data_IF_630231661178
#
_entry.id   IF_630231661178
#
_cell.length_a   1.000
_cell.length_b   1.000
_cell.length_c   1.000
_cell.angle_alpha   90.00
_cell.angle_beta   90.00
_cell.angle_gamma   90.00
#
_symmetry.space_group_name_H-M   'P 1'
#
loop_
_entity.id
_entity.type
_entity.pdbx_description
1 polymer ?
#
# COMPACT_ATOMS: atom_id res chain seq x y z
N UNK A 1 4.32 -20.99 -9.62
CA UNK A 1 5.35 -22.37 -9.92
C UNK A 1 5.07 -23.69 -9.96
N UNK A 2 4.04 -24.19 -9.03
CA UNK A 2 3.45 -25.33 -9.14
C UNK A 2 2.63 -25.59 -10.50
N UNK A 3 1.89 -25.19 -11.40
CA UNK A 3 1.19 -25.28 -12.72
C UNK A 3 2.24 -25.19 -13.28
N UNK A 4 3.29 -24.48 -13.83
CA UNK A 4 3.83 -24.35 -15.10
C UNK A 4 5.35 -24.14 -15.08
N UNK A 5 6.04 -24.88 -13.99
CA UNK A 5 7.39 -25.65 -13.85
C UNK A 5 7.46 -26.63 -12.95
N UNK A 6 8.54 -27.23 -13.12
CA UNK A 6 8.72 -29.23 -12.23
C UNK A 6 9.61 -28.52 -11.30
N UNK A 7 10.08 -27.75 -10.86
CA UNK A 7 10.51 -27.19 -9.74
C UNK A 7 9.88 -27.35 -8.83
N UNK A 8 10.16 -28.00 -7.33
CA UNK A 8 9.10 -27.98 -6.29
C UNK A 8 9.72 -26.44 -5.81
N UNK A 9 8.32 -25.68 -5.27
CA UNK A 9 8.49 -24.47 -4.15
C UNK A 9 9.02 -24.83 -2.83
N UNK A 10 9.11 -25.81 -2.49
CA UNK A 10 9.54 -26.15 -1.08
C UNK A 10 11.06 -27.02 -1.38
N UNK A 11 11.98 -26.97 -2.02
CA UNK A 11 13.02 -26.80 -2.15
C UNK A 11 13.86 -25.90 -2.54
N UNK A 12 15.45 -25.97 -2.16
CA UNK A 12 16.26 -25.07 -1.80
C UNK A 12 15.97 -24.42 -3.08
N UNK A 13 16.40 -24.78 -4.20
CA UNK A 13 16.38 -24.24 -6.05
C UNK A 13 14.87 -23.54 -6.03
N UNK A 14 13.91 -24.10 -5.62
CA UNK A 14 12.76 -23.95 -5.64
C UNK A 14 12.63 -22.40 -4.60
N UNK A 15 13.08 -22.61 -3.67
CA UNK A 15 13.02 -21.19 -3.03
C UNK A 15 14.11 -20.36 -3.21
N UNK A 16 15.15 -19.90 -4.04
CA UNK A 16 15.69 -18.95 -4.20
C UNK A 16 15.06 -18.67 -5.56
N UNK A 17 14.51 -19.59 -6.28
CA UNK A 17 13.63 -19.09 -7.64
C UNK A 17 12.71 -17.97 -7.24
N UNK A 18 11.71 -18.66 -6.05
CA UNK A 18 10.81 -18.02 -5.50
C UNK A 18 11.18 -16.49 -4.99
N UNK A 19 12.42 -16.30 -4.58
CA UNK A 19 12.93 -15.70 -4.15
C UNK A 19 13.35 -14.49 -5.14
N UNK A 20 13.67 -14.40 -6.16
CA UNK A 20 13.98 -14.44 -7.65
C UNK A 20 13.18 -13.98 -7.97
N UNK A 21 12.05 -14.38 -8.38
CA UNK A 21 10.80 -14.02 -8.72
C UNK A 21 10.04 -12.76 -7.79
N UNK A 22 10.18 -12.91 -6.32
CA UNK A 22 9.69 -12.26 -5.93
C UNK A 22 9.95 -10.59 -6.06
N UNK A 23 11.50 -10.34 -5.96
CA UNK A 23 12.04 -9.43 -6.25
C UNK A 23 11.79 -8.48 -7.51
N UNK A 24 11.79 -9.48 -8.59
CA UNK A 24 11.85 -9.10 -9.63
C UNK A 24 10.48 -8.39 -10.25
N UNK A 25 9.41 -9.08 -9.59
CA UNK A 25 8.06 -8.79 -9.40
C UNK A 25 7.23 -7.70 -9.15
N UNK A 26 7.81 -7.48 -8.30
CA UNK A 26 7.37 -6.83 -6.55
C UNK A 26 7.60 -5.28 -7.36
N UNK A 27 6.15 -4.46 -6.88
CA UNK A 27 5.67 -3.09 -7.24
C UNK A 27 7.38 -2.28 -7.21
N UNK A 28 7.28 -0.96 -7.76
CA UNK A 28 8.51 -0.53 -7.89
C UNK A 28 8.87 -0.06 -6.50
N UNK A 29 7.85 0.39 -5.48
CA UNK A 29 7.89 1.34 -3.89
C UNK A 29 8.33 0.11 -2.74
N UNK A 30 7.83 -1.08 -2.97
CA UNK A 30 8.20 -2.78 -2.64
C UNK A 30 9.52 -3.05 -2.92
N UNK A 31 10.13 -3.51 -3.99
CA UNK A 31 10.98 -3.51 -4.64
C UNK A 31 12.35 -3.17 -3.95
N UNK A 32 11.68 -1.48 -4.17
CA UNK A 32 13.25 -0.05 -3.77
C UNK A 32 13.24 -0.71 -2.43
N UNK A 33 12.22 -0.64 -1.58
CA UNK A 33 12.60 -1.57 0.19
C UNK A 33 13.19 -2.35 0.43
N UNK A 34 12.55 -3.41 -0.16
CA UNK A 34 13.34 -4.84 -0.15
C UNK A 34 14.57 -5.15 -0.83
N UNK A 35 15.01 -4.23 -1.83
CA UNK A 35 16.26 -4.17 -2.26
C UNK A 35 17.78 -3.54 -1.13
N UNK A 36 17.00 -2.40 -0.76
CA UNK A 36 17.45 -1.95 0.97
C UNK A 36 17.57 -2.80 1.91
N UNK A 37 17.57 -3.68 2.43
CA UNK A 37 17.56 -4.49 3.44
C UNK A 37 19.14 -5.21 3.14
N UNK A 38 20.14 -5.03 3.89
CA UNK A 38 21.47 -5.33 4.02
C UNK A 38 21.71 -6.92 5.33
N UNK A 39 22.54 -7.50 4.85
CA UNK A 39 22.79 -8.33 5.86
C UNK A 39 22.52 -10.11 5.47
N UNK A 40 22.91 -10.94 6.34
CA UNK A 40 23.03 -12.88 5.92
C UNK A 40 21.54 -12.88 5.36
N UNK A 41 20.27 -12.09 6.08
CA UNK A 41 19.19 -12.58 6.18
C UNK A 41 18.03 -11.97 5.00
N UNK A 42 18.82 -10.97 4.27
CA UNK A 42 18.28 -9.90 3.04
C UNK A 42 17.64 -10.92 1.77
N UNK A 43 18.01 -12.37 1.85
CA UNK A 43 17.65 -13.13 0.51
C UNK A 43 16.63 -14.35 1.33
N UNK A 44 16.42 -14.16 2.24
CA UNK A 44 15.20 -15.35 2.91
C UNK A 44 13.84 -14.79 2.56
N UNK A 45 13.25 -15.85 2.00
CA UNK A 45 11.61 -15.74 1.68
C UNK A 45 11.20 -14.75 2.11
N UNK A 46 10.99 -15.43 4.03
CA UNK A 46 10.11 -15.10 4.96
C UNK A 46 10.04 -13.45 5.15
N UNK A 47 11.53 -13.14 5.48
CA UNK A 47 11.78 -11.59 5.49
C UNK A 47 11.59 -10.69 4.51
N UNK A 48 11.21 -11.07 3.41
CA UNK A 48 10.85 -10.50 2.08
C UNK A 48 9.73 -10.37 1.89
N UNK A 49 8.94 -11.32 2.42
CA UNK A 49 7.16 -11.27 2.63
C UNK A 49 6.88 -10.41 3.88
N UNK A 50 7.39 -10.63 4.84
CA UNK A 50 7.01 -10.09 6.06
C UNK A 50 7.36 -7.99 5.40
N UNK A 51 8.55 -7.94 5.35
CA UNK A 51 8.35 -6.18 4.63
C UNK A 51 8.03 -6.23 3.85
N UNK A 52 7.67 -7.13 2.37
CA UNK A 52 6.22 -6.38 1.80
C UNK A 52 5.02 -6.20 1.89
N UNK A 53 4.65 -7.16 3.00
CA UNK A 53 3.35 -6.70 3.80
C UNK A 53 3.19 -5.36 4.79
N UNK A 54 4.46 -5.33 5.58
CA UNK A 54 4.19 -4.01 5.83
C UNK A 54 4.59 -2.79 4.92
N UNK A 55 4.91 -3.26 4.09
CA UNK A 55 5.45 -1.96 3.16
C UNK A 55 3.86 -1.47 2.63
N UNK A 56 3.34 -2.23 1.82
CA UNK A 56 2.19 -2.44 1.46
C UNK A 56 0.88 -2.12 2.69
N UNK A 57 0.54 -2.63 3.35
CA UNK A 57 -0.36 -2.08 4.60
C UNK A 57 0.23 -0.48 4.68
N UNK A 58 1.14 -0.39 5.66
CA UNK A 58 0.95 1.07 5.77
C UNK A 58 0.76 2.18 4.13
N UNK A 59 1.07 1.81 3.56
CA UNK A 59 0.37 2.11 2.12
C UNK A 59 -1.09 1.92 1.95
N UNK A 60 -1.61 1.30 2.49
CA UNK A 60 -3.26 1.08 2.49
C UNK A 60 -3.65 2.14 3.63
N UNK A 61 -2.98 1.78 4.74
CA UNK A 61 -3.13 2.81 5.80
C UNK A 61 -3.41 4.19 5.61
N UNK A 62 -2.24 4.63 4.86
CA UNK A 62 -1.79 5.92 4.46
C UNK A 62 -2.96 6.90 3.12
N UNK A 63 -3.00 5.40 2.72
CA UNK A 63 -4.35 6.45 1.84
C UNK A 63 -5.82 6.21 2.11
N UNK A 64 -6.02 5.54 3.15
CA UNK A 64 -7.25 6.10 3.81
C UNK A 64 -7.35 6.51 4.93
N UNK A 65 -6.37 6.93 5.54
CA UNK A 65 -6.55 8.32 6.12
C UNK A 65 -6.08 9.44 5.48
N UNK A 66 -5.80 9.48 4.78
CA UNK A 66 -5.58 10.89 3.22
C UNK A 66 -7.00 10.70 3.07
N UNK A 67 -8.29 9.75 2.77
CA UNK A 67 -9.78 9.78 2.36
C UNK A 67 -9.72 10.18 3.02
N UNK A 68 -9.98 9.76 4.32
CA UNK A 68 -10.77 10.33 5.32
C UNK A 68 -10.33 11.84 5.87
N UNK A 69 -9.21 12.31 5.75
CA UNK A 69 -9.13 13.65 5.99
C UNK A 69 -9.97 14.84 4.89
N UNK A 70 -9.73 14.34 3.56
CA UNK A 70 -10.53 15.43 2.32
C UNK A 70 -11.60 15.33 2.62
N UNK A 71 -11.90 13.60 3.00
CA UNK A 71 -13.98 13.45 3.17
C UNK A 71 -14.30 14.52 4.45
N UNK A 72 -13.24 14.98 5.35
CA UNK A 72 -13.84 15.80 6.75
C UNK A 72 -13.91 17.28 5.71
N UNK A 73 -12.96 17.64 5.19
CA UNK A 73 -12.69 19.03 4.64
C UNK A 73 -13.94 19.52 3.69
N UNK A 74 -14.27 18.29 2.93
CA UNK A 74 -15.45 18.20 2.07
C UNK A 74 -16.75 18.76 2.52
N UNK A 75 -17.04 17.68 3.77
CA UNK A 75 -17.88 18.10 4.59
C UNK A 75 -18.13 19.62 5.16
N UNK A 76 -16.86 20.04 5.98
CA UNK A 76 -16.72 21.08 6.94
C UNK A 76 -17.26 22.06 5.34
N UNK A 77 -16.71 22.41 3.80
CA UNK A 77 -16.77 23.67 3.42
C UNK A 77 -18.42 22.92 3.04
N UNK A 78 -18.85 22.27 3.19
CA UNK A 78 -20.65 21.76 2.43
C UNK A 78 -21.77 22.82 3.56
N UNK A 79 -20.86 22.49 5.34
CA UNK A 79 -21.24 23.11 6.04
C UNK A 79 -21.45 24.76 6.46
N UNK A 80 -20.41 24.99 5.69
CA UNK A 80 -19.99 26.59 5.56
C UNK A 80 -20.68 27.45 4.72
N UNK A 81 -21.26 27.01 3.53
CA UNK A 81 -22.14 27.32 2.29
C UNK A 81 -23.80 27.32 2.99
N UNK A 82 -23.82 26.59 3.44
CA UNK A 82 -25.89 26.24 3.80
C UNK A 82 -25.74 27.32 5.57
N UNK A 83 -24.91 28.54 5.93
CA UNK A 83 -25.10 29.27 6.67
C UNK A 83 -25.42 30.47 6.43
N UNK A 84 -25.64 31.03 4.41
CA UNK A 84 -26.32 32.55 4.10
C UNK A 84 -26.86 32.28 3.41
N UNK A 85 -28.46 31.98 4.22
CA UNK A 85 -29.67 32.50 3.39
C UNK A 85 -30.09 34.11 3.37
N UNK A 86 -30.49 34.12 2.13
CA UNK A 86 -31.14 35.42 1.33
C UNK A 86 -31.29 36.37 2.79
N UNK A 87 -30.69 37.64 2.67
CA UNK A 87 -31.08 38.11 3.86
C UNK A 87 -32.74 38.60 3.64
N UNK A 88 -33.99 38.44 4.85
CA UNK A 88 -34.78 38.66 4.51
C UNK A 88 -35.51 40.57 4.50
N UNK A 89 -35.36 40.65 3.01
CA UNK A 89 -36.21 42.46 3.28
C UNK A 89 -38.01 42.18 3.27
N UNK A 90 -38.49 41.82 4.41
CA UNK A 90 -39.37 42.22 4.01
C UNK A 90 -40.26 43.24 3.27
N UNK A 91 -41.24 43.02 3.16
CA UNK A 91 -41.91 44.92 2.18
C UNK A 91 -42.43 46.17 3.15
N UNK A 92 -43.24 47.00 2.89
CA UNK A 92 -42.97 48.38 3.57
C UNK A 92 -44.50 48.53 4.27
#
# INVERSE_FOLDING_TARGET
MRRHTTLDPGSDEGTQQLINLFLGQSTGDIRWKLQKIRGPNSRNLETLLDEAWRVFSNQEEGYKHGMKKLAAVVKEGEKGKHGQGPPNQGPP
#
